data_IF_642360739240
#
_entry.id   IF_642360739240
#
_cell.length_a   1.000
_cell.length_b   1.000
_cell.length_c   1.000
_cell.angle_alpha   90.00
_cell.angle_beta   90.00
_cell.angle_gamma   90.00
#
_symmetry.space_group_name_H-M   'P 1'
#
loop_
_entity.id
_entity.type
_entity.pdbx_description
1 polymer ?
#
# COMPACT_ATOMS: atom_id res chain seq x y z
N UNK A 1 10.67 -3.22 33.26
CA UNK A 1 9.30 -3.00 31.97
C UNK A 1 10.24 -1.85 31.36
N UNK A 2 9.93 -2.08 30.31
CA UNK A 2 10.71 -1.13 29.36
C UNK A 2 9.89 0.28 28.86
N UNK A 3 10.08 1.31 29.30
CA UNK A 3 9.37 2.32 29.38
C UNK A 3 9.26 2.92 27.88
N UNK A 4 9.44 2.29 26.76
CA UNK A 4 9.65 1.93 25.50
C UNK A 4 8.26 2.23 24.14
N UNK A 5 7.53 2.35 24.80
CA UNK A 5 6.00 1.79 23.77
C UNK A 5 5.73 2.81 23.03
N UNK A 6 6.00 3.12 22.07
CA UNK A 6 5.29 4.34 21.13
C UNK A 6 4.12 4.80 21.02
N UNK A 7 3.91 5.69 21.11
CA UNK A 7 1.80 6.23 20.76
C UNK A 7 1.61 5.99 19.34
N UNK A 8 0.49 5.56 19.44
CA UNK A 8 -0.13 5.22 18.13
C UNK A 8 0.35 6.13 16.55
N UNK A 9 0.18 8.07 17.38
CA UNK A 9 0.64 9.26 16.88
C UNK A 9 2.01 9.19 16.51
N UNK A 10 3.03 8.38 17.55
CA UNK A 10 4.44 8.87 17.34
C UNK A 10 4.96 7.61 16.07
N UNK A 11 4.17 6.29 16.01
CA UNK A 11 4.71 5.59 15.53
C UNK A 11 4.52 5.74 13.93
N UNK A 12 3.64 6.95 13.35
CA UNK A 12 3.80 7.71 12.21
C UNK A 12 4.70 8.02 11.54
N UNK A 13 6.27 8.41 12.36
CA UNK A 13 7.26 9.46 12.61
C UNK A 13 8.22 8.41 13.04
N UNK A 14 8.00 7.52 13.05
CA UNK A 14 8.86 5.96 12.99
C UNK A 14 8.93 5.39 12.00
N UNK A 15 10.49 5.00 11.81
CA UNK A 15 10.66 4.03 10.37
C UNK A 15 10.25 2.75 11.56
N UNK A 16 9.57 1.79 10.33
CA UNK A 16 9.45 0.49 10.75
C UNK A 16 11.05 -0.17 11.10
N UNK A 17 11.11 -0.80 12.11
CA UNK A 17 12.22 -1.63 12.95
C UNK A 17 12.90 -2.37 11.89
N UNK A 18 14.27 -2.28 11.30
CA UNK A 18 14.76 -2.85 10.34
C UNK A 18 15.80 -3.18 12.11
N UNK A 19 15.49 -4.51 12.37
CA UNK A 19 16.40 -5.28 13.79
C UNK A 19 17.66 -4.87 13.90
N UNK A 20 18.32 -4.92 14.81
CA UNK A 20 19.47 -5.34 14.81
C UNK A 20 20.30 -6.69 15.18
N UNK A 21 21.07 -7.19 14.29
CA UNK A 21 22.10 -7.89 14.48
C UNK A 21 21.68 -9.33 14.11
N UNK A 22 20.33 -9.62 13.96
CA UNK A 22 19.90 -11.36 13.71
C UNK A 22 20.78 -11.31 12.15
N UNK A 23 21.73 -11.54 11.37
CA UNK A 23 22.18 -11.79 10.96
C UNK A 23 21.45 -13.33 10.02
N UNK A 24 20.26 -13.32 9.79
CA UNK A 24 19.62 -13.94 8.98
C UNK A 24 20.33 -14.49 8.05
N UNK A 25 21.20 -15.14 7.34
CA UNK A 25 21.50 -15.56 6.36
C UNK A 25 21.06 -15.48 5.26
N UNK A 26 20.00 -14.66 4.73
CA UNK A 26 19.14 -14.80 3.66
C UNK A 26 20.24 -14.91 2.30
N UNK A 27 20.38 -15.96 2.19
CA UNK A 27 21.64 -16.18 1.24
C UNK A 27 20.76 -15.24 -0.15
N UNK A 28 20.94 -13.97 -0.66
CA UNK A 28 20.68 -13.26 -1.90
C UNK A 28 20.27 -12.17 -1.73
N UNK A 29 20.63 -10.52 -1.96
CA UNK A 29 19.95 -9.63 -1.55
C UNK A 29 18.69 -9.36 -2.40
N UNK A 30 18.08 -10.46 -2.96
CA UNK A 30 17.28 -10.29 -3.89
C UNK A 30 16.50 -11.80 -4.02
N UNK A 31 14.81 -11.97 -3.73
CA UNK A 31 14.06 -12.99 -3.74
C UNK A 31 12.90 -13.17 -4.96
N UNK A 32 13.65 -13.81 -6.17
CA UNK A 32 12.92 -13.60 -7.17
C UNK A 32 11.27 -14.34 -6.89
N UNK A 33 10.44 -13.87 -7.80
CA UNK A 33 9.11 -14.21 -7.43
C UNK A 33 8.89 -14.58 -8.86
N UNK A 34 7.49 -15.65 -9.22
CA UNK A 34 6.77 -15.89 -10.14
C UNK A 34 5.17 -16.15 -9.55
N UNK A 35 4.56 -16.33 -10.68
CA UNK A 35 3.04 -16.37 -9.94
C UNK A 35 3.11 -18.23 -10.84
N UNK A 36 1.83 -18.47 -10.01
CA UNK A 36 1.84 -19.96 -10.51
C UNK A 36 0.01 -20.21 -10.60
N UNK A 37 -0.21 -18.92 -10.66
CA UNK A 37 -1.95 -19.04 -10.48
C UNK A 37 -2.32 -18.64 -11.58
N UNK A 38 -3.10 -19.10 -12.72
CA UNK A 38 -3.10 -19.17 -14.13
C UNK A 38 -4.24 -17.75 -14.36
N UNK A 39 -4.78 -17.30 -13.00
CA UNK A 39 -5.57 -16.08 -13.25
C UNK A 39 -4.72 -14.85 -13.69
N UNK A 40 -3.22 -15.39 -13.04
CA UNK A 40 -2.29 -13.97 -12.82
C UNK A 40 -1.10 -14.27 -13.96
N UNK A 41 -1.03 -15.55 -14.25
CA UNK A 41 -0.71 -15.80 -15.60
C UNK A 41 -1.00 -15.02 -16.72
N UNK A 42 -2.25 -14.95 -16.95
CA UNK A 42 -3.14 -14.41 -18.14
C UNK A 42 -3.42 -12.46 -18.16
N UNK A 43 -3.22 -12.21 -16.86
CA UNK A 43 -2.96 -10.73 -16.90
C UNK A 43 -1.75 -10.19 -17.67
N UNK A 44 -2.06 -8.55 -18.46
CA UNK A 44 -1.23 -7.96 -19.29
C UNK A 44 -0.24 -7.50 -17.97
N UNK A 45 1.02 -7.36 -18.18
CA UNK A 45 1.84 -6.51 -17.10
C UNK A 45 1.43 -4.86 -17.79
N UNK A 46 1.97 -3.80 -16.53
CA UNK A 46 1.81 -2.56 -16.49
C UNK A 46 2.84 -2.50 -17.69
N UNK A 47 2.31 -1.66 -18.96
CA UNK A 47 3.79 -1.04 -19.98
C UNK A 47 4.86 -0.17 -19.53
N UNK A 48 4.16 0.95 -18.99
CA UNK A 48 4.68 1.88 -18.10
C UNK A 48 3.72 2.36 -17.56
N UNK A 49 4.44 3.29 -16.40
CA UNK A 49 3.74 4.19 -15.03
C UNK A 49 4.19 5.27 -15.07
N UNK A 50 3.24 6.48 -14.84
CA UNK A 50 3.47 7.73 -14.37
C UNK A 50 4.10 7.51 -12.96
N UNK A 51 5.11 8.28 -12.86
CA UNK A 51 5.87 8.08 -11.53
C UNK A 51 5.34 9.73 -11.08
N UNK A 52 4.50 9.35 -9.49
CA UNK A 52 4.36 10.42 -8.86
C UNK A 52 5.05 10.65 -7.43
N UNK A 53 4.74 12.10 -7.32
CA UNK A 53 6.25 13.26 -6.16
C UNK A 53 5.76 12.39 -4.93
N UNK A 54 6.70 11.92 -4.07
CA UNK A 54 6.16 11.84 -2.25
C UNK A 54 5.59 12.93 -2.10
N UNK A 55 6.27 13.96 -2.58
CA UNK A 55 5.18 15.14 -2.36
C UNK A 55 3.89 15.09 -1.86
N UNK A 56 3.21 14.51 -3.12
CA UNK A 56 1.93 14.07 -3.45
C UNK A 56 1.47 13.23 -1.75
N UNK A 57 1.91 12.82 -1.56
CA UNK A 57 1.51 11.62 -0.23
C UNK A 57 2.11 12.44 1.22
N UNK A 58 3.02 13.13 1.12
CA UNK A 58 3.39 14.48 2.28
C UNK A 58 1.72 15.30 2.31
N UNK A 59 1.56 15.88 1.32
CA UNK A 59 0.45 16.73 1.37
C UNK A 59 -0.60 16.25 1.82
N UNK A 60 -0.99 14.84 1.50
CA UNK A 60 -2.27 14.56 1.56
C UNK A 60 -2.56 13.99 2.94
N UNK A 61 -0.53 13.68 3.61
CA UNK A 61 -0.67 13.37 5.09
C UNK A 61 -1.12 14.77 6.11
N UNK A 62 0.02 15.71 5.52
CA UNK A 62 -0.20 16.68 6.10
C UNK A 62 -2.03 17.75 6.35
N UNK A 63 -2.48 17.48 5.40
CA UNK A 63 -3.96 18.03 5.45
C UNK A 63 -4.48 17.01 5.91
N UNK A 64 -4.86 16.14 6.17
CA UNK A 64 -5.84 14.72 6.50
C UNK A 64 -5.22 14.51 7.49
N UNK A 65 -4.16 14.37 8.43
CA UNK A 65 -4.27 13.53 9.67
C UNK A 65 -4.72 13.86 10.88
N UNK A 66 -5.40 13.09 11.56
CA UNK A 66 -6.35 13.86 12.47
C UNK A 66 -5.22 14.35 13.47
N UNK A 67 -6.31 15.87 14.00
CA UNK A 67 -5.94 16.19 15.33
C UNK A 67 -5.51 15.65 16.31
N UNK A 68 -4.99 15.74 17.23
CA UNK A 68 -4.64 14.84 18.46
C UNK A 68 -5.22 16.00 19.59
N UNK A 69 -6.51 15.26 19.91
CA UNK A 69 -6.88 16.40 20.74
C UNK A 69 -6.79 15.73 22.71
N UNK A 70 -7.31 16.55 23.51
CA UNK A 70 -7.58 15.79 25.14
C UNK A 70 -8.04 14.47 24.67
N UNK A 71 -7.65 12.79 25.30
CA UNK A 71 -7.92 11.85 24.43
C UNK A 71 -8.49 10.98 23.54
N UNK A 72 -7.60 11.50 22.93
CA UNK A 72 -7.72 11.25 20.97
C UNK A 72 -7.07 9.64 21.56
N UNK A 73 -7.66 8.44 20.46
CA UNK A 73 -7.51 7.05 20.58
C UNK A 73 -6.01 7.16 19.81
N UNK A 74 -5.61 7.91 19.29
CA UNK A 74 -3.85 8.31 18.63
C UNK A 74 -2.71 8.62 20.11
N UNK A 75 -3.78 8.68 21.32
CA UNK A 75 -2.33 8.62 22.35
C UNK A 75 -2.50 8.14 22.78
N UNK A 76 -3.22 6.48 22.65
CA UNK A 76 -2.70 5.46 22.96
C UNK A 76 -1.60 5.31 22.84
N UNK A 77 -1.20 3.43 23.31
CA UNK A 77 0.23 3.09 22.91
C UNK A 77 0.00 1.88 21.95
N UNK A 78 1.25 1.94 21.02
CA UNK A 78 1.20 0.45 20.69
C UNK A 78 1.08 -0.38 20.93
N UNK A 79 0.36 -1.28 20.33
CA UNK A 79 0.50 -2.98 20.98
C UNK A 79 1.95 -3.49 21.02
N UNK A 80 1.94 -4.56 21.90
CA UNK A 80 3.61 -4.67 22.28
C UNK A 80 3.40 -6.13 21.98
N UNK A 81 3.82 -7.29 21.64
CA UNK A 81 4.21 -8.81 21.47
C UNK A 81 4.33 -9.10 23.25
N UNK A 82 3.36 -10.26 23.94
CA UNK A 82 3.65 -10.87 24.98
C UNK A 82 4.69 -11.16 25.08
N UNK A 83 5.73 -11.79 26.21
CA UNK A 83 6.61 -12.45 26.43
C UNK A 83 6.10 -13.52 25.99
N UNK A 84 5.20 -14.26 26.59
CA UNK A 84 4.25 -15.54 26.33
C UNK A 84 3.55 -15.91 24.57
N UNK A 85 4.14 -15.20 23.72
CA UNK A 85 3.58 -14.96 22.74
C UNK A 85 4.27 -16.00 21.72
N UNK A 86 3.84 -17.18 20.83
CA UNK A 86 4.57 -18.32 20.41
C UNK A 86 4.28 -18.09 19.02
N UNK A 87 5.16 -18.24 18.01
CA UNK A 87 5.14 -17.59 16.31
C UNK A 87 5.43 -19.10 15.99
N UNK A 88 4.52 -19.55 15.27
CA UNK A 88 5.12 -21.09 14.90
C UNK A 88 5.39 -21.41 13.10
N UNK A 89 4.42 -20.44 12.45
CA UNK A 89 4.32 -20.13 10.67
C UNK A 89 4.76 -18.77 10.48
N UNK A 90 5.32 -18.90 9.37
CA UNK A 90 5.27 -17.89 8.30
C UNK A 90 4.02 -17.05 8.48
N UNK A 91 2.70 -17.25 8.29
CA UNK A 91 1.71 -16.89 8.21
C UNK A 91 1.41 -16.15 9.46
N UNK A 92 1.84 -16.61 11.01
CA UNK A 92 1.86 -15.67 12.29
C UNK A 92 2.35 -14.35 12.21
N UNK A 93 3.83 -14.71 11.70
CA UNK A 93 5.01 -13.38 11.32
C UNK A 93 4.57 -12.33 10.75
N UNK A 94 3.86 -12.69 9.30
CA UNK A 94 3.36 -12.15 8.72
C UNK A 94 2.33 -11.10 8.86
N UNK A 95 1.70 -12.04 9.38
CA UNK A 95 -0.19 -11.09 10.27
C UNK A 95 0.14 -10.47 11.24
N UNK A 96 1.00 -10.54 12.24
CA UNK A 96 1.71 -9.43 13.04
C UNK A 96 2.70 -8.54 12.61
N UNK A 97 3.35 -8.83 11.39
CA UNK A 97 3.68 -7.50 10.73
C UNK A 97 2.98 -6.52 10.10
N UNK A 98 2.08 -7.45 9.58
CA UNK A 98 0.73 -6.60 8.69
C UNK A 98 0.45 -5.79 9.87
N UNK A 99 -0.06 -6.08 11.16
CA UNK A 99 -0.95 -5.32 12.00
C UNK A 99 0.31 -4.25 12.77
N UNK A 100 1.24 -4.53 12.76
CA UNK A 100 2.31 -3.92 13.07
C UNK A 100 2.76 -2.13 12.05
N UNK A 101 2.19 -2.57 11.01
CA UNK A 101 1.99 -1.71 9.70
C UNK A 101 0.59 -1.01 10.01
N UNK A 102 -0.46 -1.57 9.57
CA UNK A 102 -1.44 -1.16 9.85
C UNK A 102 -2.38 -0.38 11.10
N UNK A 103 -2.14 -1.31 12.02
CA UNK A 103 -3.15 -0.78 13.28
C UNK A 103 -3.12 1.26 13.26
N UNK A 104 -2.01 1.21 13.63
CA UNK A 104 -1.84 3.12 13.75
C UNK A 104 -2.71 3.18 12.57
N UNK A 105 -2.43 3.16 11.19
CA UNK A 105 -3.36 3.53 9.98
C UNK A 105 -4.92 3.78 10.17
N UNK A 106 -5.57 2.36 10.91
CA UNK A 106 -6.98 2.29 11.29
C UNK A 106 -6.99 2.87 12.05
N UNK A 107 -6.58 3.21 13.15
CA UNK A 107 -6.89 4.25 14.22
C UNK A 107 -7.27 5.52 13.47
N UNK A 108 -5.91 5.95 13.10
CA UNK A 108 -6.03 7.48 12.08
C UNK A 108 -7.10 7.50 11.23
N UNK A 109 -7.77 6.47 10.39
CA UNK A 109 -8.53 6.28 9.35
C UNK A 109 -10.09 6.73 10.11
N UNK A 110 -10.43 5.95 11.27
CA UNK A 110 -11.87 5.87 11.86
C UNK A 110 -11.66 7.27 12.11
N UNK A 111 -10.89 7.90 12.62
CA UNK A 111 -10.69 9.61 13.39
C UNK A 111 -10.99 10.74 12.38
N UNK A 112 -10.96 10.11 10.97
CA UNK A 112 -11.67 11.32 9.82
C UNK A 112 -12.64 10.68 9.23
N UNK A 113 -12.84 9.07 9.36
CA UNK A 113 -14.02 8.84 9.22
C UNK A 113 -15.43 9.88 8.71
N UNK A 114 -15.71 9.80 7.34
CA UNK A 114 -17.71 10.91 7.28
C UNK A 114 -18.26 10.37 8.36
N UNK A 115 -19.14 11.42 8.59
CA UNK A 115 -20.34 11.45 9.57
C UNK A 115 -20.84 10.03 8.90
N UNK A 116 -21.75 9.54 9.73
CA UNK A 116 -22.99 8.59 9.51
C UNK A 116 -22.02 7.58 8.54
N UNK A 117 -21.32 7.04 8.36
CA UNK A 117 -19.94 6.30 7.67
C UNK A 117 -18.73 5.67 8.62
N UNK A 118 -18.71 3.76 8.08
CA UNK A 118 -17.40 3.36 8.83
C UNK A 118 -16.47 3.08 8.07
N UNK A 119 -15.28 3.15 8.49
CA UNK A 119 -13.93 2.61 7.17
C UNK A 119 -13.98 0.65 7.82
N UNK A 120 -13.94 -0.28 6.94
CA UNK A 120 -13.82 -1.36 8.11
C UNK A 120 -12.23 -1.64 7.12
N UNK A 121 -11.55 -2.34 7.85
CA UNK A 121 -10.39 -3.11 7.03
C UNK A 121 -10.45 -4.39 7.26
N UNK A 122 -10.42 -4.95 6.16
CA UNK A 122 -10.68 -6.78 6.26
C UNK A 122 -9.34 -7.44 5.94
N UNK A 123 -9.35 -8.36 6.66
CA UNK A 123 -8.17 -9.35 6.02
C UNK A 123 -8.74 -10.41 5.17
N UNK A 124 -8.15 -11.18 4.37
CA UNK A 124 -7.87 -12.62 3.63
C UNK A 124 -9.30 -12.32 2.62
N UNK A 125 -10.44 -11.30 2.36
CA UNK A 125 -11.12 -11.67 1.52
C UNK A 125 -11.41 -11.87 -0.06
N UNK A 126 -11.47 -12.98 0.12
CA UNK A 126 -12.61 -13.90 -1.62
C UNK A 126 -13.55 -13.06 -2.01
N UNK A 127 -12.87 -12.49 -3.22
CA UNK A 127 -13.77 -11.61 -3.79
C UNK A 127 -13.93 -12.63 -5.02
N UNK A 128 -15.31 -13.83 -4.87
CA UNK A 128 -16.38 -14.43 -5.49
C UNK A 128 -14.95 -15.59 -5.94
N UNK A 129 -14.39 -16.10 -5.43
CA UNK A 129 -13.23 -17.20 -5.75
C UNK A 129 -12.15 -17.29 -6.83
N UNK A 130 -12.01 -16.12 -7.03
CA UNK A 130 -10.91 -15.41 -8.19
C UNK A 130 -9.87 -15.32 -7.69
N UNK A 131 -9.56 -14.74 -6.46
CA UNK A 131 -8.79 -13.85 -5.89
C UNK A 131 -8.84 -13.17 -4.20
N UNK A 132 -8.03 -13.33 -3.69
CA UNK A 132 -7.72 -13.37 -1.81
C UNK A 132 -6.42 -12.43 -2.13
N UNK A 133 -6.48 -11.22 -1.49
CA UNK A 133 -5.77 -10.03 -1.18
C UNK A 133 -5.75 -9.99 0.45
N UNK A 134 -4.50 -9.87 1.13
CA UNK A 134 -4.30 -9.82 2.16
C UNK A 134 -5.20 -8.67 3.14
N UNK A 135 -5.52 -7.69 2.93
CA UNK A 135 -5.89 -6.56 3.16
C UNK A 135 -6.91 -5.37 2.65
N UNK A 136 -7.94 -4.76 3.00
CA UNK A 136 -8.85 -3.85 2.16
C UNK A 136 -9.57 -3.13 2.92
N UNK A 137 -9.62 -2.41 2.79
CA UNK A 137 -9.97 -0.61 3.11
C UNK A 137 -11.47 -0.77 2.28
N UNK A 138 -12.43 -0.56 2.83
CA UNK A 138 -13.88 0.16 2.49
C UNK A 138 -14.89 0.72 3.51
N UNK A 139 -15.11 1.62 3.12
CA UNK A 139 -16.07 2.72 3.14
C UNK A 139 -17.53 1.96 3.11
N UNK A 140 -18.56 2.21 4.66
CA UNK A 140 -19.61 1.97 4.40
C UNK A 140 -20.59 2.80 5.04
N UNK A 141 -21.74 2.89 4.97
CA UNK A 141 -23.04 3.25 5.76
C UNK A 141 -22.93 3.01 7.24
N UNK A 142 -23.90 3.40 7.96
CA UNK A 142 -24.18 3.66 9.16
C UNK A 142 -25.16 2.01 8.92
N UNK A 143 -26.18 1.85 8.34
CA UNK A 143 -26.13 0.59 7.82
C UNK A 143 -25.63 -0.63 7.88
N UNK A 144 -24.92 -0.31 7.04
CA UNK A 144 -23.63 -1.37 6.65
C UNK A 144 -23.48 -1.74 4.98
N UNK A 145 -23.86 -0.98 4.40
CA UNK A 145 -23.77 -1.02 2.70
C UNK A 145 -22.65 -0.65 2.27
N UNK A 146 -22.16 -1.36 1.37
CA UNK A 146 -20.78 -0.82 0.85
C UNK A 146 -20.98 0.63 -0.20
N UNK A 147 -20.32 1.65 0.64
CA UNK A 147 -20.32 2.76 -0.19
C UNK A 147 -19.39 3.22 -1.16
N UNK A 148 -17.85 2.57 -0.81
CA UNK A 148 -17.08 2.68 -1.75
C UNK A 148 -15.53 1.94 -1.02
N UNK A 149 -14.70 1.28 -2.25
CA UNK A 149 -13.60 0.60 -1.83
C UNK A 149 -12.62 1.68 -1.90
N UNK A 150 -11.70 1.58 -0.79
CA UNK A 150 -10.53 2.82 -0.83
C UNK A 150 -9.42 2.14 -1.27
N UNK A 151 -8.66 1.18 -0.64
CA UNK A 151 -7.72 0.60 -1.06
C UNK A 151 -7.86 -1.15 -0.95
N UNK A 152 -6.34 -2.03 -1.41
CA UNK A 152 -6.18 -2.98 -1.46
C UNK A 152 -3.98 -3.16 -0.82
N UNK A 153 -4.18 -3.69 0.34
CA UNK A 153 -2.38 -4.05 0.55
C UNK A 153 -2.33 -5.39 0.45
N UNK A 154 -1.45 -6.02 -0.25
CA UNK A 154 -0.70 -7.29 -0.48
C UNK A 154 0.89 -7.07 0.09
N UNK A 155 0.98 -7.76 1.33
CA UNK A 155 2.25 -8.39 1.93
C UNK A 155 3.30 -9.33 1.06
N UNK A 156 4.26 -8.72 0.80
CA UNK A 156 4.97 -9.92 0.15
C UNK A 156 6.40 -10.70 1.52
N UNK A 157 6.62 -11.37 1.42
CA UNK A 157 7.71 -11.70 1.53
C UNK A 157 8.77 -10.50 1.36
N UNK A 158 9.84 -10.69 2.44
CA UNK A 158 10.53 -9.75 2.46
C UNK A 158 12.16 -9.77 0.91
N UNK A 159 12.84 -8.63 0.59
CA UNK A 159 13.51 -8.42 -0.31
C UNK A 159 12.59 -9.30 -1.72
N UNK A 160 11.44 -8.40 -2.24
CA UNK A 160 10.73 -9.06 -3.38
C UNK A 160 10.48 -7.54 -4.33
N UNK A 161 10.48 -6.36 -3.41
CA UNK A 161 10.23 -5.06 -4.05
C UNK A 161 11.39 -4.12 -4.21
N UNK A 162 11.89 -4.13 -5.50
CA UNK A 162 13.21 -3.06 -6.13
C UNK A 162 13.36 -2.41 -6.80
N UNK A 163 13.61 -0.89 -6.26
CA UNK A 163 13.37 0.60 -7.58
C UNK A 163 13.91 0.16 -8.61
N UNK A 164 14.96 -0.65 -8.98
CA UNK A 164 15.39 -0.77 -10.20
C UNK A 164 14.55 -1.68 -11.19
N UNK A 165 14.05 -2.55 -10.12
CA UNK A 165 12.76 -3.04 -10.93
C UNK A 165 11.96 -2.39 -12.20
N UNK A 166 11.40 -1.28 -11.23
CA UNK A 166 10.36 -0.25 -12.23
C UNK A 166 10.95 0.47 -12.76
N UNK A 167 12.42 1.49 -12.74
CA UNK A 167 12.72 2.20 -12.53
C UNK A 167 12.72 2.38 -14.59
N UNK A 168 12.90 1.31 -15.11
CA UNK A 168 13.15 1.61 -16.92
C UNK A 168 11.66 2.02 -17.36
N UNK A 169 10.57 1.60 -16.27
CA UNK A 169 8.69 1.57 -16.72
C UNK A 169 8.39 3.26 -16.26
N UNK A 170 9.41 3.96 -15.44
CA UNK A 170 9.06 5.21 -14.86
C UNK A 170 8.64 6.24 -15.93
N UNK A 171 7.35 6.75 -16.15
CA UNK A 171 7.42 7.85 -16.96
C UNK A 171 7.22 9.30 -16.46
N UNK A 172 7.24 10.39 -17.12
CA UNK A 172 6.61 11.78 -17.24
C UNK A 172 5.79 12.04 -18.91
N UNK A 173 5.46 13.14 -18.41
CA UNK A 173 4.82 13.33 -19.44
C UNK A 173 5.80 13.87 -20.80
N UNK A 174 6.75 13.91 -21.07
CA UNK A 174 8.07 14.54 -21.86
C UNK A 174 8.30 12.88 -22.49
N UNK A 175 8.37 12.12 -21.84
CA UNK A 175 8.40 10.41 -22.68
C UNK A 175 8.26 9.19 -22.72
N UNK A 176 6.52 10.10 -22.21
CA UNK A 176 5.77 9.00 -22.05
C UNK A 176 5.33 8.15 -22.86
N UNK A 177 5.18 8.89 -24.40
CA UNK A 177 4.61 8.61 -25.82
C UNK A 177 6.21 7.71 -26.38
N UNK A 178 7.43 8.06 -26.30
CA UNK A 178 8.70 7.25 -27.04
C UNK A 178 8.53 5.88 -25.86
N UNK A 179 8.65 6.07 -24.71
CA UNK A 179 9.10 4.47 -23.33
C UNK A 179 7.34 4.14 -24.11
N UNK A 180 6.52 4.15 -24.07
CA UNK A 180 5.31 3.71 -24.30
C UNK A 180 5.91 2.54 -25.86
N UNK A 181 5.89 3.36 -26.77
CA UNK A 181 6.16 2.77 -28.20
C UNK A 181 7.16 1.62 -28.02
N UNK A 182 8.35 2.11 -27.25
CA UNK A 182 9.62 1.34 -26.34
C UNK A 182 8.79 -0.01 -26.03
N UNK A 183 8.19 0.34 -24.92
CA UNK A 183 7.14 -0.68 -24.18
C UNK A 183 6.97 -2.04 -25.15
N UNK A 184 6.37 -1.21 -26.27
CA UNK A 184 5.05 -2.89 -27.29
C UNK A 184 5.73 -2.90 -27.86
N UNK A 185 7.14 -2.90 -28.33
CA UNK A 185 8.14 -3.45 -29.09
C UNK A 185 9.10 -4.65 -27.84
N UNK A 186 9.07 -4.74 -27.28
CA UNK A 186 9.46 -5.64 -26.09
C UNK A 186 8.75 -6.85 -26.19
N UNK A 187 9.56 -8.24 -26.09
CA UNK A 187 8.80 -9.38 -25.54
C UNK A 187 7.68 -9.53 -24.77
N UNK A 188 7.58 -8.66 -23.78
CA UNK A 188 6.62 -8.45 -22.73
C UNK A 188 5.37 -7.33 -22.76
N UNK A 189 5.37 -6.73 -23.73
CA UNK A 189 5.17 -5.69 -24.07
C UNK A 189 5.15 -4.67 -22.54
N UNK A 190 6.73 -4.81 -22.26
CA UNK A 190 6.27 -3.94 -21.19
C UNK A 190 7.83 -3.45 -20.62
N UNK A 191 8.57 -2.47 -20.07
CA UNK A 191 9.55 -2.08 -19.46
C UNK A 191 9.48 -2.08 -18.41
N UNK A 192 9.51 -2.90 -17.33
CA UNK A 192 9.17 -3.44 -16.57
C UNK A 192 10.01 -4.87 -16.31
N UNK A 193 10.79 -4.39 -15.17
CA UNK A 193 11.56 -5.74 -15.18
C UNK A 193 11.71 -6.69 -13.83
N UNK A 194 11.60 -7.86 -13.84
CA UNK A 194 12.45 -8.99 -12.87
C UNK A 194 10.84 -9.14 -12.25
N UNK A 195 11.00 -9.09 -10.90
CA UNK A 195 9.87 -8.99 -10.26
C UNK A 195 8.78 -8.19 -10.35
N UNK A 196 9.22 -6.51 -11.10
CA UNK A 196 7.56 -5.65 -10.85
C UNK A 196 6.99 -6.28 -11.93
N UNK A 197 7.48 -7.08 -13.08
CA UNK A 197 6.54 -7.77 -14.20
C UNK A 197 5.72 -7.94 -13.54
N UNK A 198 6.05 -9.53 -12.16
CA UNK A 198 4.35 -10.09 -11.86
C UNK A 198 4.01 -9.35 -10.80
N UNK A 199 4.78 -8.75 -10.09
CA UNK A 199 4.15 -7.76 -8.83
C UNK A 199 2.81 -6.92 -10.09
N UNK A 200 3.26 -6.17 -11.00
CA UNK A 200 2.12 -5.69 -11.55
C UNK A 200 0.65 -6.14 -12.51
N UNK A 201 1.16 -7.59 -12.89
CA UNK A 201 0.47 -8.17 -13.27
C UNK A 201 -1.09 -8.38 -11.87
N UNK A 202 -0.56 -8.94 -11.35
CA UNK A 202 -0.90 -9.12 -9.60
C UNK A 202 -1.32 -7.96 -9.19
N UNK A 203 -1.13 -7.14 -9.28
CA UNK A 203 -1.49 -5.71 -8.90
C UNK A 203 -2.79 -5.23 -10.11
N UNK A 204 -2.62 -5.50 -11.51
CA UNK A 204 -3.83 -5.11 -12.33
C UNK A 204 -4.97 -5.82 -12.20
N UNK A 205 -4.77 -7.35 -11.69
CA UNK A 205 -5.94 -8.80 -11.15
C UNK A 205 -6.25 -7.82 -10.73
N UNK A 206 -5.89 -6.73 -8.85
CA UNK A 206 -6.67 -6.90 -8.24
C UNK A 206 -7.43 -5.45 -8.46
N UNK A 207 -6.40 -4.86 -9.30
CA UNK A 207 -7.64 -3.39 -9.91
C UNK A 207 -8.64 -3.39 -10.43
N UNK A 208 -9.09 -5.12 -10.97
CA UNK A 208 -10.71 -5.05 -11.22
C UNK A 208 -11.33 -4.82 -10.16
N UNK A 209 -10.96 -5.10 -8.93
CA UNK A 209 -11.85 -4.99 -8.06
C UNK A 209 -11.52 -3.52 -6.80
N UNK A 210 -10.40 -2.97 -6.69
CA UNK A 210 -10.04 -2.00 -6.15
C UNK A 210 -8.92 -1.05 -7.04
N UNK A 211 -9.21 0.46 -7.81
CA UNK A 211 -7.91 0.66 -8.55
C UNK A 211 -6.44 1.13 -7.77
N UNK A 212 -6.96 1.36 -6.43
CA UNK A 212 -5.67 1.74 -5.56
C UNK A 212 -5.34 0.52 -4.89
N UNK A 213 -3.93 -0.01 -5.30
CA UNK A 213 -3.46 -1.47 -4.24
C UNK A 213 -1.78 -0.79 -4.11
N UNK A 214 -1.48 -1.65 -3.01
CA UNK A 214 -0.25 -0.95 -2.74
C UNK A 214 0.31 -2.61 -2.00
N UNK A 215 1.54 -2.78 -2.41
CA UNK A 215 2.41 -3.60 -2.34
C UNK A 215 3.13 -2.91 -1.42
N UNK A 216 3.93 -4.29 -0.25
CA UNK A 216 4.45 -4.00 0.97
C UNK A 216 5.72 -5.05 0.87
N UNK A 217 7.21 -5.62 1.39
CA UNK A 217 7.28 -6.31 1.42
C UNK A 217 8.23 -5.91 2.49
N UNK A 218 8.00 -5.48 3.62
CA UNK A 218 8.83 -4.77 4.68
C UNK A 218 9.85 -4.00 4.76
N UNK A 219 10.58 -4.03 3.26
CA UNK A 219 11.58 -2.82 3.04
C UNK A 219 11.03 -2.11 2.40
N UNK A 220 10.90 -2.31 1.16
CA UNK A 220 10.09 -1.32 0.67
C UNK A 220 8.42 -1.83 0.20
N UNK A 221 7.66 -0.68 -0.41
CA UNK A 221 6.37 -0.49 -0.86
C UNK A 221 6.36 0.19 -2.09
N UNK A 222 5.20 -0.37 -3.19
CA UNK A 222 4.84 0.18 -4.35
C UNK A 222 3.43 0.36 -4.02
N UNK A 223 3.21 1.73 -4.96
CA UNK A 223 1.89 2.08 -4.76
C UNK A 223 1.77 2.31 -6.23
N UNK A 224 0.19 1.42 -7.16
CA UNK A 224 -0.44 1.90 -8.14
C UNK A 224 -1.53 2.25 -8.11
N UNK A 225 -2.06 3.62 -8.81
CA UNK A 225 -3.13 3.82 -9.03
C UNK A 225 -3.91 3.63 -10.35
N UNK A 226 -4.55 2.61 -10.76
CA UNK A 226 -5.32 2.48 -11.88
C UNK A 226 -6.56 2.91 -12.32
N UNK A 227 -6.15 4.24 -11.86
CA UNK A 227 -7.85 5.35 -12.32
C UNK A 227 -7.82 5.09 -13.39
N UNK A 228 -9.09 4.73 -14.14
CA UNK A 228 -9.20 5.40 -15.93
C UNK A 228 -8.95 6.34 -15.71
N UNK A 229 -7.61 6.51 -17.02
CA UNK A 229 -7.35 8.01 -17.09
C UNK A 229 -6.72 7.76 -18.84
N UNK A 230 -8.02 8.44 -19.59
CA UNK A 230 -7.76 8.56 -20.96
C UNK A 230 -6.80 9.61 -21.55
N UNK A 231 -5.87 9.86 -21.84
CA UNK A 231 -4.71 8.34 -22.41
C UNK A 231 -3.57 7.97 -21.36
N UNK A 232 -3.92 8.48 -20.00
CA UNK A 232 -2.36 8.35 -18.92
C UNK A 232 -2.63 6.96 -18.37
N UNK A 233 -1.09 6.39 -18.63
CA UNK A 233 -0.65 5.30 -17.90
C UNK A 233 -1.04 4.87 -16.40
N UNK A 234 -1.11 4.26 -15.91
CA UNK A 234 -0.88 3.80 -14.77
C UNK A 234 -0.37 4.90 -13.66
N UNK A 235 -0.35 5.23 -12.38
CA UNK A 235 0.14 5.99 -11.69
C UNK A 235 0.61 5.12 -10.71
N UNK A 236 2.39 5.49 -10.17
CA UNK A 236 2.77 4.79 -9.38
C UNK A 236 3.90 5.25 -8.45
N UNK A 237 4.61 4.28 -7.38
CA UNK A 237 5.74 5.41 -6.28
C UNK A 237 6.02 4.29 -5.78
N UNK A 238 7.49 3.85 -5.75
CA UNK A 238 8.25 3.19 -5.28
C UNK A 238 8.61 3.97 -4.10
N UNK A 239 8.58 3.84 -3.10
CA UNK A 239 9.34 4.37 -1.72
C UNK A 239 9.87 2.63 -0.79
N UNK A 240 10.91 3.15 0.03
CA UNK A 240 11.85 2.84 1.03
C UNK A 240 11.95 3.57 2.35
N UNK A 241 12.47 3.37 3.04
CA UNK A 241 12.66 3.82 4.72
C UNK A 241 14.53 4.37 4.40
N UNK A 242 15.01 4.06 3.38
CA UNK A 242 16.32 3.73 3.89
C UNK A 242 16.61 5.22 3.03
N UNK A 243 17.77 6.13 3.94
CA UNK A 243 18.32 7.28 4.30
C UNK A 243 17.14 8.17 3.96
N UNK A 244 17.69 9.39 3.60
CA UNK A 244 16.62 10.60 4.21
C UNK A 244 15.25 10.46 3.41
N UNK A 245 14.26 11.01 3.88
CA UNK A 245 12.74 10.37 3.81
C UNK A 245 12.07 11.71 3.41
N UNK A 246 12.16 12.63 3.81
CA UNK A 246 11.57 14.23 4.39
C UNK A 246 10.82 13.73 5.62
N UNK A 247 10.77 13.02 6.41
CA UNK A 247 9.86 12.96 7.36
C UNK A 247 8.70 11.91 6.92
N UNK A 248 8.75 11.09 5.63
CA UNK A 248 7.94 10.22 5.05
C UNK A 248 8.35 8.96 5.63
N UNK A 249 7.23 7.92 5.99
CA UNK A 249 7.11 6.75 6.95
C UNK A 249 6.43 5.81 5.81
N UNK A 250 6.41 4.94 6.43
CA UNK A 250 5.36 2.81 5.83
C UNK A 250 3.86 3.47 6.01
N UNK A 251 4.13 4.19 7.02
CA UNK A 251 2.38 3.97 7.96
C UNK A 251 2.16 5.58 6.99
N UNK A 252 2.76 6.75 7.36
CA UNK A 252 2.43 8.18 6.96
C UNK A 252 2.00 8.24 5.47
N UNK A 253 2.49 6.93 4.33
CA UNK A 253 2.42 6.89 3.09
C UNK A 253 1.42 6.29 3.25
N UNK A 254 1.07 5.15 3.85
CA UNK A 254 -0.12 4.00 3.48
C UNK A 254 -1.47 4.68 4.21
N UNK A 255 -1.56 5.53 5.18
CA UNK A 255 -2.07 6.45 5.40
C UNK A 255 -3.12 7.47 4.53
N UNK A 256 -1.87 8.26 3.88
CA UNK A 256 -2.14 9.09 2.44
C UNK A 256 -2.14 8.05 1.53
N UNK A 257 -1.94 7.02 1.04
CA UNK A 257 -2.98 6.55 0.23
C UNK A 257 -3.88 5.96 0.35
N UNK A 258 -4.40 5.39 1.24
CA UNK A 258 -6.51 5.15 1.45
C UNK A 258 -6.89 6.58 1.70
N UNK A 259 -6.23 7.79 2.27
CA UNK A 259 -6.92 8.34 2.41
C UNK A 259 -7.47 9.61 1.38
N UNK A 260 -6.32 9.25 -0.25
CA UNK A 260 -6.96 9.64 -1.07
C UNK A 260 -8.44 9.25 -1.90
N UNK A 261 -8.59 7.99 -1.62
CA UNK A 261 -9.99 7.59 -2.69
C UNK A 261 -10.86 8.35 -1.37
N UNK A 262 -10.81 8.55 -0.34
CA UNK A 262 -11.91 8.75 0.42
C UNK A 262 -12.37 10.26 0.56
N UNK A 263 -11.15 11.21 0.25
CA UNK A 263 -11.35 12.70 0.09
C UNK A 263 -12.11 12.59 -1.61
N UNK A 264 -11.82 11.39 -2.51
CA UNK A 264 -12.31 11.76 -3.98
C UNK A 264 -13.61 11.19 -3.41
N UNK A 265 -13.96 10.48 -2.74
CA UNK A 265 -15.96 9.95 -2.34
C UNK A 265 -16.20 11.41 -1.40
N UNK A 266 -15.73 12.16 -0.27
CA UNK A 266 -16.36 13.63 -0.19
C UNK A 266 -16.73 14.35 -1.09
N UNK A 267 -15.63 14.61 -2.15
CA UNK A 267 -15.54 15.38 -3.26
C UNK A 267 -17.14 15.39 -4.03
N UNK A 268 -17.46 14.03 -4.20
CA UNK A 268 -17.93 13.75 -5.10
C UNK A 268 -19.45 13.64 -4.50
N UNK A 269 -19.43 13.24 -3.44
CA UNK A 269 -20.73 13.32 -2.35
C UNK A 269 -21.26 14.79 -2.59
N UNK A 270 -20.22 15.79 -1.35
CA UNK A 270 -20.65 16.96 -2.30
C UNK A 270 -21.19 18.10 -3.01
N UNK A 271 -20.65 17.45 -4.06
CA UNK A 271 -21.46 17.92 -5.97
C UNK A 271 -22.57 17.01 -5.97
N UNK A 272 -23.16 15.71 -5.70
CA UNK A 272 -24.30 15.27 -6.17
C UNK A 272 -25.40 15.46 -4.85
N UNK A 273 -25.49 15.97 -3.68
CA UNK A 273 -26.37 16.74 -2.77
C UNK A 273 -26.88 15.56 -1.90
N UNK A 274 -26.12 14.57 -2.26
CA UNK A 274 -26.60 13.09 -1.46
C UNK A 274 -25.69 12.73 -0.39
#
# INVERSE_FOLDING_TARGET
MDPSSSTISRAFDEKLPIEPAVAVVSNGPYRPIRSSASSTLREDPVAVYFEESIDTYHNLFDRNFPRIGHASPLSARMPILEQTHQLDTEADVMRLATLQLIHPVNIALQQICPPGTRILCRSERSTGGTSRFDMEWSLHDSRGALLSKLAILEVKNTNVIYKDDFKSAAVDERNFRSKMAKAVNEENSTLLQRNAFWLSKQARKYAEHCPYVALFDWNAMFLFSFLPQTPQPVRGIYFDERGRTGGMTFRRLLFAFVVRPLKSYEATRLRTGR
#
